data_IF_291395709533
#
_entry.id   IF_291395709533
#
_cell.length_a   1.000
_cell.length_b   1.000
_cell.length_c   1.000
_cell.angle_alpha   90.00
_cell.angle_beta   90.00
_cell.angle_gamma   90.00
#
_symmetry.space_group_name_H-M   'P 1'
#
loop_
_entity.id
_entity.type
_entity.pdbx_description
1 polymer ?
#
# COMPACT_ATOMS: atom_id res chain seq x y z
N UNK A 1 -14.11 0.80 16.58
CA UNK A 1 -15.23 0.87 14.93
C UNK A 1 -14.05 -0.56 14.27
N UNK A 2 -14.99 -1.31 14.28
CA UNK A 2 -14.04 -2.93 13.54
C UNK A 2 -13.52 -2.54 12.30
N UNK A 3 -12.37 -3.74 12.20
CA UNK A 3 -11.27 -3.01 10.54
C UNK A 3 -12.35 -4.67 10.13
N UNK A 4 -12.74 -4.33 9.15
CA UNK A 4 -13.29 -5.83 8.51
C UNK A 4 -12.05 -5.86 7.35
N UNK A 5 -11.83 -6.99 7.11
CA UNK A 5 -10.68 -7.73 5.73
C UNK A 5 -12.43 -7.92 4.99
N UNK A 6 -11.95 -6.80 3.52
CA UNK A 6 -12.72 -7.48 2.26
C UNK A 6 -12.88 -8.39 1.76
N UNK A 7 -12.13 -9.22 2.27
CA UNK A 7 -11.55 -10.22 0.86
C UNK A 7 -12.60 -11.64 1.42
N UNK A 8 -12.72 -11.59 3.25
CA UNK A 8 -13.27 -12.92 4.08
C UNK A 8 -14.05 -12.34 4.65
N UNK A 9 -14.51 -10.96 4.75
CA UNK A 9 -15.36 -10.23 5.46
C UNK A 9 -15.06 -10.48 7.21
N UNK A 10 -13.66 -11.05 7.90
CA UNK A 10 -13.89 -11.29 9.00
C UNK A 10 -13.21 -9.95 9.79
N UNK A 11 -13.50 -9.58 11.03
CA UNK A 11 -13.64 -8.49 11.55
C UNK A 11 -12.57 -8.73 12.77
N UNK A 12 -11.74 -7.13 12.65
CA UNK A 12 -10.82 -7.12 13.92
C UNK A 12 -11.06 -6.05 14.89
N UNK A 13 -10.36 -5.94 16.37
CA UNK A 13 -10.87 -4.50 16.61
C UNK A 13 -9.60 -3.29 16.90
N UNK A 14 -8.57 -3.94 15.63
CA UNK A 14 -8.04 -3.12 15.63
C UNK A 14 -7.01 -2.43 14.45
N UNK A 15 -7.18 -1.95 13.52
CA UNK A 15 -5.74 -1.76 12.32
C UNK A 15 -4.56 -2.81 12.06
N UNK A 16 -3.87 -3.15 13.32
CA UNK A 16 -2.83 -3.68 13.55
C UNK A 16 -3.29 -5.25 13.38
N UNK A 17 -4.34 -5.80 13.76
CA UNK A 17 -4.92 -7.25 13.97
C UNK A 17 -5.43 -7.57 12.69
N UNK A 18 -6.10 -6.51 12.05
CA UNK A 18 -6.53 -6.24 10.22
C UNK A 18 -5.47 -6.87 9.36
N UNK A 19 -4.35 -6.45 9.52
CA UNK A 19 -3.23 -6.02 9.28
C UNK A 19 -2.28 -7.49 9.14
N UNK A 20 -1.89 -7.79 10.38
CA UNK A 20 -1.62 -9.58 10.97
C UNK A 20 -2.28 -10.58 10.35
N UNK A 21 -3.25 -10.27 9.99
CA UNK A 21 -4.54 -10.98 9.28
C UNK A 21 -3.99 -11.50 7.74
N UNK A 22 -3.97 -9.90 6.99
CA UNK A 22 -3.69 -10.15 5.65
C UNK A 22 -2.05 -10.28 4.89
N UNK A 23 -1.08 -10.41 6.04
CA UNK A 23 0.09 -10.60 5.36
C UNK A 23 0.15 -11.88 5.45
N UNK A 24 -0.13 -12.71 6.24
CA UNK A 24 0.40 -14.36 5.92
C UNK A 24 -1.15 -14.83 5.58
N UNK A 25 -2.20 -14.28 5.30
CA UNK A 25 -3.49 -15.09 5.09
C UNK A 25 -3.54 -15.66 3.45
N UNK A 26 -4.52 -16.38 2.97
CA UNK A 26 -4.81 -16.94 2.00
C UNK A 26 -4.70 -16.16 0.54
N UNK A 27 -5.48 -14.95 1.03
CA UNK A 27 -5.74 -14.05 0.01
C UNK A 27 -5.01 -12.83 0.29
N UNK A 28 -3.39 -12.99 0.91
CA UNK A 28 -2.44 -12.02 0.92
C UNK A 28 -1.48 -11.81 -0.38
N UNK A 29 -2.11 -11.61 -1.44
CA UNK A 29 -1.92 -11.42 -2.54
C UNK A 29 -1.51 -9.71 -2.41
N UNK A 30 -0.70 -8.81 -2.07
CA UNK A 30 -0.77 -7.73 -2.02
C UNK A 30 -0.39 -6.88 -3.27
N UNK A 31 -1.37 -6.22 -3.61
CA UNK A 31 -1.50 -5.03 -4.39
C UNK A 31 -1.40 -3.93 -4.18
N UNK A 32 -0.25 -3.11 -4.68
CA UNK A 32 0.28 -1.79 -3.80
C UNK A 32 0.01 -0.72 -5.38
N UNK A 33 -0.70 0.07 -5.11
CA UNK A 33 -1.15 1.35 -6.15
C UNK A 33 0.05 2.09 -5.46
N UNK A 34 0.69 3.15 -7.04
CA UNK A 34 1.66 4.08 -7.20
C UNK A 34 0.71 5.32 -6.84
N UNK A 35 1.14 5.81 -5.72
CA UNK A 35 0.54 7.22 -5.45
C UNK A 35 0.41 8.53 -6.80
N UNK A 36 1.93 8.52 -7.49
CA UNK A 36 1.87 9.54 -8.47
C UNK A 36 1.54 9.27 -9.38
N UNK A 37 0.98 8.11 -10.04
CA UNK A 37 0.26 7.38 -11.26
C UNK A 37 -1.30 8.21 -11.16
N UNK A 38 -1.14 9.58 -11.53
CA UNK A 38 -3.02 10.20 -11.66
C UNK A 38 -3.28 10.01 -13.12
N UNK A 39 -2.94 9.49 -14.20
CA UNK A 39 -3.73 9.75 -15.27
C UNK A 39 -3.89 8.22 -15.32
N UNK A 40 -3.12 6.94 -14.79
CA UNK A 40 -3.61 5.62 -14.85
C UNK A 40 -3.02 5.16 -13.92
N UNK A 41 -3.85 4.13 -12.88
CA UNK A 41 -3.14 3.35 -11.86
C UNK A 41 -2.57 2.74 -12.12
N UNK A 42 -1.12 2.86 -11.41
CA UNK A 42 -0.43 1.75 -11.89
C UNK A 42 -0.32 0.54 -10.50
N UNK A 43 -0.60 -0.61 -10.68
CA UNK A 43 -0.30 -1.72 -9.76
C UNK A 43 0.56 -2.46 -9.25
N UNK A 44 0.94 -3.11 -8.25
CA UNK A 44 2.47 -3.83 -8.41
C UNK A 44 1.82 -5.10 -7.54
N UNK A 45 2.12 -6.38 -7.67
CA UNK A 45 2.26 -7.21 -6.65
C UNK A 45 3.56 -7.34 -5.08
N UNK A 46 4.90 -6.23 -5.61
CA UNK A 46 5.65 -6.79 -5.13
C UNK A 46 6.04 -5.00 -4.84
N UNK A 47 6.27 -4.87 -3.39
CA UNK A 47 6.98 -3.37 -3.31
C UNK A 47 8.35 -3.00 -3.85
N UNK A 48 9.51 -3.83 -4.22
CA UNK A 48 10.54 -4.07 -4.71
C UNK A 48 9.96 -3.44 -6.52
N UNK A 49 8.77 -3.97 -6.95
CA UNK A 49 8.62 -3.25 -8.52
C UNK A 49 7.82 -2.00 -8.11
N UNK A 50 7.05 -2.14 -7.66
CA UNK A 50 6.74 -0.07 -7.15
C UNK A 50 7.50 0.69 -7.14
N UNK A 51 8.62 0.43 -6.47
CA UNK A 51 9.82 1.27 -5.75
C UNK A 51 10.65 1.38 -7.19
N UNK A 52 10.91 0.36 -7.79
CA UNK A 52 11.36 0.66 -9.23
C UNK A 52 11.13 1.17 -10.27
N UNK A 53 9.58 1.18 -10.29
CA UNK A 53 8.62 2.13 -11.06
C UNK A 53 8.72 3.37 -10.67
N UNK A 54 8.51 4.09 -9.52
CA UNK A 54 8.73 4.98 -9.22
C UNK A 54 10.25 5.72 -9.11
N UNK A 55 11.31 5.06 -9.21
CA UNK A 55 12.62 5.53 -9.68
C UNK A 55 12.81 5.94 -11.01
N UNK A 56 11.86 5.28 -12.06
CA UNK A 56 11.88 5.04 -13.59
C UNK A 56 10.86 6.29 -13.91
N UNK A 57 9.81 7.02 -12.88
CA UNK A 57 8.54 7.49 -13.69
C UNK A 57 8.46 8.83 -12.86
N UNK A 58 8.64 8.45 -11.47
CA UNK A 58 8.33 9.88 -10.63
C UNK A 58 9.66 9.70 -9.57
N UNK A 59 11.08 10.11 -10.37
CA UNK A 59 12.35 10.24 -9.60
C UNK A 59 12.21 11.64 -9.03
N UNK A 60 11.46 12.75 -9.36
CA UNK A 60 11.37 14.04 -8.96
C UNK A 60 10.41 14.41 -7.77
N UNK A 61 9.46 12.74 -7.26
CA UNK A 61 9.07 13.07 -6.07
C UNK A 61 9.28 12.46 -4.73
N UNK A 62 10.67 11.30 -4.96
CA UNK A 62 11.42 10.43 -4.69
C UNK A 62 12.52 11.29 -3.30
N UNK A 63 13.03 13.05 -4.43
CA UNK A 63 13.45 13.24 -2.80
C UNK A 63 12.88 13.88 -2.11
N UNK A 64 13.43 13.49 -0.80
CA UNK A 64 13.09 13.84 0.38
C UNK A 64 12.06 12.53 0.82
N UNK A 65 12.09 11.71 0.55
CA UNK A 65 11.29 10.59 0.51
C UNK A 65 11.56 9.78 1.43
N UNK A 66 11.27 9.21 2.69
CA UNK A 66 12.32 8.29 3.57
C UNK A 66 12.07 7.15 3.06
N UNK A 67 13.50 6.47 2.94
CA UNK A 67 13.49 4.63 2.74
C UNK A 67 12.54 3.94 2.75
N UNK A 68 11.90 4.05 4.39
CA UNK A 68 10.94 2.97 4.60
C UNK A 68 9.41 3.36 4.33
N UNK A 69 9.46 4.14 3.51
CA UNK A 69 8.41 4.98 2.32
C UNK A 69 8.02 3.62 1.32
N UNK A 70 8.55 2.78 1.16
CA UNK A 70 8.94 1.18 0.08
C UNK A 70 8.63 0.40 1.27
N UNK A 71 8.32 0.41 2.13
CA UNK A 71 8.49 -1.15 2.96
C UNK A 71 7.17 -1.68 2.69
N UNK A 72 7.42 -3.21 3.01
CA UNK A 72 6.09 -3.91 3.23
C UNK A 72 4.38 -3.25 3.86
N UNK A 73 5.43 -3.01 5.00
CA UNK A 73 4.70 -2.30 6.24
C UNK A 73 3.58 -0.86 5.48
N UNK A 74 4.05 0.06 4.56
CA UNK A 74 3.93 1.11 4.16
C UNK A 74 2.94 0.40 3.00
N UNK A 75 3.34 -0.26 1.74
CA UNK A 75 2.83 -1.14 0.88
C UNK A 75 1.23 -1.84 1.26
N UNK A 76 1.47 -2.25 2.59
CA UNK A 76 -0.07 -2.70 3.11
C UNK A 76 -0.88 -1.50 3.16
N UNK A 77 -0.59 -0.15 4.06
CA UNK A 77 -1.53 0.33 3.85
C UNK A 77 -1.95 1.18 2.60
N UNK A 78 -1.06 1.45 1.77
CA UNK A 78 -1.07 2.00 0.28
C UNK A 78 -2.38 0.58 -0.37
N UNK A 79 -2.57 -0.81 -0.12
CA UNK A 79 -3.26 -1.03 -0.71
C UNK A 79 -4.76 -1.16 0.63
N UNK A 80 -4.62 -1.05 1.44
CA UNK A 80 -6.10 -1.06 2.12
C UNK A 80 -6.67 0.35 2.31
N UNK A 81 -5.69 1.40 2.44
CA UNK A 81 -6.57 2.42 2.16
C UNK A 81 -5.86 3.62 1.12
N UNK A 82 -6.04 3.47 -0.01
CA UNK A 82 -4.93 4.32 -1.20
C UNK A 82 -5.71 5.12 -1.09
N UNK A 83 -6.29 5.56 -0.63
CA UNK A 83 -7.47 7.17 -1.31
C UNK A 83 -6.53 8.15 -0.06
N UNK A 84 -6.84 7.51 1.11
CA UNK A 84 -5.92 8.36 2.00
C UNK A 84 -4.50 8.73 2.37
N UNK A 85 -4.27 7.10 1.89
CA UNK A 85 -2.57 7.24 1.70
C UNK A 85 -2.49 8.38 0.38
N UNK A 86 -2.72 8.06 -0.52
CA UNK A 86 -2.94 9.46 -1.63
C UNK A 86 -2.90 10.97 -1.37
N UNK A 87 -3.85 10.92 0.17
CA UNK A 87 -3.90 12.10 0.15
C UNK A 87 -2.58 13.10 1.39
N UNK A 88 -2.20 12.10 2.06
CA UNK A 88 -0.83 11.95 2.96
C UNK A 88 0.54 12.33 2.21
N UNK A 89 0.48 11.82 0.84
CA UNK A 89 2.03 12.33 0.36
C UNK A 89 1.68 13.43 -0.22
N UNK A 90 0.68 14.61 -0.38
CA UNK A 90 0.64 15.60 -0.99
C UNK A 90 0.82 16.81 -0.44
#
# INVERSE_FOLDING_TARGET
MLETCWLCNKSYNSKRELKNHMIPAPHGRLVVICPWCYHEERTFKRVIDLKNHCKRHHSDHLNGVPEEFFSENNAFWLFLYPQDYKRLIR
#
